data_IF_209765158875
#
_entry.id   IF_209765158875
#
_cell.length_a   1.000
_cell.length_b   1.000
_cell.length_c   1.000
_cell.angle_alpha   90.00
_cell.angle_beta   90.00
_cell.angle_gamma   90.00
#
_symmetry.space_group_name_H-M   'P 1'
#
loop_
_entity.id
_entity.type
_entity.pdbx_description
1 polymer ?
#
# COMPACT_ATOMS: atom_id res chain seq x y z
N UNK A 1 -76.16 21.90 -31.94
CA UNK A 1 -76.91 22.30 -30.90
C UNK A 1 -76.82 21.37 -30.08
N UNK A 2 -77.26 22.34 -29.20
CA UNK A 2 -76.91 21.66 -27.44
C UNK A 2 -77.29 20.01 -27.54
N UNK A 3 -78.25 19.88 -28.07
CA UNK A 3 -79.50 18.36 -27.81
C UNK A 3 -78.60 17.59 -29.78
N UNK A 4 -78.20 17.69 -30.22
CA UNK A 4 -77.90 17.08 -31.81
C UNK A 4 -78.90 17.29 -32.66
N UNK A 5 -79.57 17.86 -32.20
CA UNK A 5 -81.00 17.54 -33.30
C UNK A 5 -81.65 19.36 -32.74
N UNK A 6 -82.02 19.90 -34.44
CA UNK A 6 -82.62 21.38 -34.37
C UNK A 6 -83.91 20.87 -33.77
N UNK A 7 -84.56 22.12 -32.98
CA UNK A 7 -85.76 22.13 -32.28
C UNK A 7 -86.99 22.29 -33.57
N UNK A 8 -86.63 22.79 -34.37
CA UNK A 8 -87.56 22.99 -35.98
C UNK A 8 -87.47 22.41 -36.53
N UNK A 9 -86.31 21.22 -36.66
CA UNK A 9 -86.42 20.55 -37.91
C UNK A 9 -87.42 19.93 -38.58
N UNK A 10 -87.77 19.48 -39.68
CA UNK A 10 -89.27 18.86 -40.49
C UNK A 10 -88.49 17.81 -40.63
N UNK A 11 -89.26 17.16 -41.47
CA UNK A 11 -88.96 15.80 -42.97
C UNK A 11 -88.39 15.98 -43.59
N UNK A 12 -88.79 17.04 -44.49
CA UNK A 12 -88.20 17.98 -45.67
C UNK A 12 -88.16 19.62 -45.29
N UNK A 13 -87.28 20.44 -46.20
CA UNK A 13 -86.66 21.55 -46.05
C UNK A 13 -88.05 22.53 -45.87
N UNK A 14 -89.02 22.16 -47.17
CA UNK A 14 -89.92 22.94 -46.58
C UNK A 14 -90.83 23.28 -44.70
N UNK A 15 -91.26 21.84 -44.16
CA UNK A 15 -91.89 21.68 -43.27
C UNK A 15 -90.88 22.39 -42.03
N UNK A 16 -89.32 22.18 -42.06
CA UNK A 16 -88.46 23.24 -41.26
C UNK A 16 -88.69 24.47 -41.73
N UNK A 17 -88.75 25.22 -42.78
CA UNK A 17 -88.75 26.39 -42.71
C UNK A 17 -90.13 26.64 -42.41
N UNK A 18 -91.09 26.15 -42.79
CA UNK A 18 -92.89 26.70 -41.82
C UNK A 18 -92.75 26.32 -40.60
N UNK A 19 -91.93 25.08 -39.98
CA UNK A 19 -91.82 25.45 -37.79
C UNK A 19 -91.01 26.45 -37.56
N UNK A 20 -90.16 27.16 -38.27
CA UNK A 20 -89.69 28.37 -38.14
C UNK A 20 -90.15 29.37 -38.11
N UNK A 21 -90.96 29.84 -39.31
CA UNK A 21 -91.96 30.57 -39.72
C UNK A 21 -92.86 30.89 -39.11
N UNK A 22 -93.50 29.92 -38.65
CA UNK A 22 -94.11 29.68 -37.26
C UNK A 22 -94.36 29.79 -35.58
N UNK A 23 -93.04 29.52 -35.55
CA UNK A 23 -92.26 29.19 -34.05
C UNK A 23 -93.03 28.01 -33.55
N UNK A 24 -93.35 27.13 -34.35
CA UNK A 24 -93.57 25.29 -34.04
C UNK A 24 -91.92 24.49 -33.68
N UNK A 25 -91.55 24.86 -32.63
CA UNK A 25 -91.20 23.70 -32.04
C UNK A 25 -91.50 22.45 -31.78
N UNK A 26 -90.62 21.26 -32.85
CA UNK A 26 -91.27 19.65 -33.18
C UNK A 26 -90.53 19.52 -31.95
N UNK A 27 -89.37 19.21 -31.67
CA UNK A 27 -88.53 18.65 -30.58
C UNK A 27 -88.27 19.64 -29.15
N UNK A 28 -89.28 19.64 -28.32
CA UNK A 28 -89.33 20.36 -26.88
C UNK A 28 -87.40 20.18 -26.46
N UNK A 29 -86.96 21.26 -26.07
CA UNK A 29 -85.54 20.76 -24.84
C UNK A 29 -85.97 19.70 -23.89
N UNK A 30 -84.93 18.76 -23.98
CA UNK A 30 -85.12 17.99 -22.57
C UNK A 30 -85.14 18.47 -21.75
N UNK A 31 -85.75 17.75 -20.21
CA UNK A 31 -86.07 18.07 -18.76
C UNK A 31 -84.95 18.48 -18.18
N UNK A 32 -83.93 18.32 -18.37
CA UNK A 32 -82.30 18.43 -18.27
C UNK A 32 -82.19 20.14 -18.55
N UNK A 33 -82.68 20.45 -19.57
CA UNK A 33 -82.34 22.11 -19.85
C UNK A 33 -83.51 23.04 -19.17
N UNK A 34 -83.57 22.87 -18.02
CA UNK A 34 -84.27 23.94 -16.91
C UNK A 34 -84.10 25.45 -16.58
N UNK A 35 -84.84 26.28 -15.95
CA UNK A 35 -84.41 27.24 -15.14
C UNK A 35 -83.80 28.26 -16.46
N UNK A 36 -83.43 29.23 -16.14
CA UNK A 36 -82.56 30.47 -16.49
C UNK A 36 -81.91 29.98 -17.89
N UNK A 37 -81.36 28.60 -18.07
CA UNK A 37 -80.38 28.43 -18.91
C UNK A 37 -81.49 28.43 -20.09
N UNK A 38 -82.77 27.35 -19.91
CA UNK A 38 -83.81 27.35 -20.81
C UNK A 38 -84.42 28.37 -21.46
N UNK A 39 -84.86 29.62 -20.59
CA UNK A 39 -85.48 30.92 -20.93
C UNK A 39 -83.82 31.59 -21.70
N UNK A 40 -82.91 31.31 -21.40
CA UNK A 40 -81.64 31.86 -22.02
C UNK A 40 -81.65 31.37 -24.02
N UNK A 41 -81.81 29.72 -24.01
CA UNK A 41 -82.20 29.14 -24.95
C UNK A 41 -83.59 29.83 -25.83
N UNK A 42 -84.32 29.58 -25.38
CA UNK A 42 -85.97 29.81 -25.79
C UNK A 42 -86.09 31.58 -26.37
N UNK A 43 -85.02 31.92 -25.99
CA UNK A 43 -85.25 33.71 -26.25
C UNK A 43 -84.17 34.07 -27.34
N UNK A 44 -82.99 33.45 -27.47
CA UNK A 44 -82.44 33.03 -28.47
C UNK A 44 -82.56 32.57 -29.89
N UNK A 45 -83.80 31.47 -29.89
CA UNK A 45 -84.68 30.64 -30.37
C UNK A 45 -86.10 31.80 -31.12
N UNK A 46 -86.00 32.80 -30.54
CA UNK A 46 -87.10 33.46 -30.93
C UNK A 46 -87.16 33.70 -32.51
N UNK A 47 -88.60 34.07 -33.29
CA UNK A 47 -88.87 33.96 -35.07
C UNK A 47 -88.61 34.88 -35.25
N UNK A 48 -88.67 35.92 -34.26
CA UNK A 48 -88.30 37.34 -35.01
C UNK A 48 -87.16 38.01 -34.40
N UNK A 49 -85.88 38.25 -35.15
CA UNK A 49 -84.72 38.45 -35.13
C UNK A 49 -84.17 39.60 -34.06
N UNK A 50 -85.26 40.60 -34.00
CA UNK A 50 -84.98 42.07 -33.27
C UNK A 50 -84.86 41.42 -31.54
N UNK A 51 -85.89 40.69 -31.43
CA UNK A 51 -86.00 40.32 -30.11
C UNK A 51 -85.38 39.28 -29.87
N UNK A 52 -83.95 38.58 -30.24
CA UNK A 52 -83.37 37.84 -29.80
C UNK A 52 -81.69 38.89 -29.08
N UNK A 53 -81.83 37.75 -27.84
CA UNK A 53 -80.94 39.05 -26.80
C UNK A 53 -79.23 38.93 -28.03
N UNK A 54 -78.74 40.28 -27.81
CA UNK A 54 -77.36 39.97 -27.92
C UNK A 54 -76.07 39.20 -27.39
N UNK A 55 -75.17 39.17 -27.57
CA UNK A 55 -74.31 38.40 -27.31
C UNK A 55 -73.82 39.19 -25.66
N UNK A 56 -73.58 39.88 -25.66
CA UNK A 56 -73.99 40.76 -24.42
C UNK A 56 -74.84 40.50 -23.43
N UNK A 57 -76.10 40.68 -23.70
CA UNK A 57 -77.08 40.66 -22.71
C UNK A 57 -77.26 38.98 -22.47
N UNK A 58 -76.31 37.87 -23.31
CA UNK A 58 -76.41 36.50 -22.78
C UNK A 58 -74.89 36.75 -21.89
N UNK A 59 -73.94 37.20 -22.17
CA UNK A 59 -72.82 37.10 -21.30
C UNK A 59 -73.19 37.82 -19.61
N UNK A 60 -74.11 38.84 -19.84
CA UNK A 60 -74.29 39.65 -18.68
C UNK A 60 -75.35 38.52 -17.62
N UNK A 61 -75.78 37.38 -17.83
CA UNK A 61 -76.88 37.10 -17.45
C UNK A 61 -76.43 36.72 -16.53
N UNK A 62 -77.15 36.05 -15.18
CA UNK A 62 -76.26 35.76 -13.58
C UNK A 62 -75.88 34.49 -13.87
N UNK A 63 -76.58 33.46 -14.80
CA UNK A 63 -75.98 32.36 -15.18
C UNK A 63 -74.49 32.40 -16.09
N UNK A 64 -74.32 33.03 -17.35
CA UNK A 64 -72.76 33.04 -17.36
C UNK A 64 -71.82 34.15 -16.67
N UNK A 65 -72.21 34.78 -16.12
CA UNK A 65 -71.31 35.61 -15.04
C UNK A 65 -70.63 34.24 -13.70
N UNK A 66 -71.74 33.39 -13.31
CA UNK A 66 -71.55 32.37 -12.57
C UNK A 66 -71.00 31.93 -13.20
N UNK A 67 -70.76 31.04 -14.40
CA UNK A 67 -70.10 30.50 -15.25
C UNK A 67 -68.46 30.75 -15.80
N UNK A 68 -68.20 31.92 -15.58
CA UNK A 68 -67.20 32.93 -15.63
C UNK A 68 -66.27 33.18 -14.54
N UNK A 69 -66.93 33.07 -13.40
CA UNK A 69 -66.47 33.08 -12.34
C UNK A 69 -66.18 31.62 -11.39
N UNK A 70 -66.88 30.63 -12.18
CA UNK A 70 -66.49 29.13 -11.86
C UNK A 70 -64.87 28.93 -12.95
N UNK A 71 -65.07 29.36 -14.01
CA UNK A 71 -63.99 29.21 -14.96
C UNK A 71 -62.14 29.86 -14.67
N UNK A 72 -62.68 31.38 -13.88
CA UNK A 72 -61.85 31.84 -13.56
C UNK A 72 -61.28 31.02 -12.23
N UNK A 73 -61.99 30.73 -11.27
CA UNK A 73 -61.02 30.17 -9.99
C UNK A 73 -60.36 28.94 -10.45
N UNK A 74 -61.30 28.06 -11.57
CA UNK A 74 -60.60 27.00 -12.34
C UNK A 74 -59.26 27.05 -12.22
N UNK A 75 -59.38 28.01 -13.38
CA UNK A 75 -57.87 28.41 -13.91
C UNK A 75 -56.97 28.93 -12.57
N UNK A 76 -57.45 29.39 -11.44
CA UNK A 76 -56.47 30.17 -10.37
C UNK A 76 -56.41 28.65 -9.65
N UNK A 77 -57.24 27.95 -9.70
CA UNK A 77 -56.41 26.56 -8.92
C UNK A 77 -55.76 25.95 -9.86
N UNK A 78 -55.69 26.11 -10.87
CA UNK A 78 -54.78 25.08 -11.33
C UNK A 78 -53.38 25.77 -11.59
N UNK A 79 -53.09 27.22 -11.83
CA UNK A 79 -51.96 27.62 -11.66
C UNK A 79 -51.27 27.26 -10.45
N UNK A 80 -52.22 27.48 -9.17
CA UNK A 80 -51.87 27.19 -7.80
C UNK A 80 -51.00 25.77 -7.33
N UNK A 81 -51.66 24.75 -7.79
CA UNK A 81 -51.35 23.37 -7.90
C UNK A 81 -50.19 23.15 -9.05
N UNK A 82 -50.27 23.76 -9.97
CA UNK A 82 -48.65 24.16 -10.61
C UNK A 82 -47.78 24.72 -9.84
N UNK A 83 -48.23 25.76 -9.51
CA UNK A 83 -46.79 26.73 -8.47
C UNK A 83 -46.10 25.50 -7.49
N UNK A 84 -47.09 25.27 -6.85
CA UNK A 84 -46.63 24.34 -5.30
C UNK A 84 -46.32 23.24 -6.05
N UNK A 85 -46.53 22.75 -6.71
CA UNK A 85 -45.48 21.76 -7.19
C UNK A 85 -44.39 21.90 -8.08
N UNK A 86 -44.13 23.35 -8.76
CA UNK A 86 -42.61 24.22 -9.36
C UNK A 86 -41.82 24.33 -7.87
N UNK A 87 -42.56 24.78 -6.74
CA UNK A 87 -42.21 25.03 -5.60
C UNK A 87 -41.69 24.14 -5.03
N UNK A 88 -42.07 22.44 -4.37
CA UNK A 88 -41.71 21.46 -4.38
C UNK A 88 -40.20 21.32 -5.02
N UNK A 89 -40.53 21.16 -6.37
CA UNK A 89 -39.18 20.81 -7.13
C UNK A 89 -37.78 21.78 -7.15
N UNK A 90 -38.26 23.03 -6.27
CA UNK A 90 -37.27 23.66 -6.49
C UNK A 90 -36.71 23.73 -5.09
N UNK A 91 -37.06 23.32 -4.15
CA UNK A 91 -37.07 23.33 -2.76
C UNK A 91 -35.88 21.59 -2.77
N UNK A 92 -35.90 21.14 -3.37
CA UNK A 92 -35.44 19.29 -3.88
C UNK A 92 -34.44 19.62 -4.46
N UNK A 93 -34.40 20.81 -5.34
CA UNK A 93 -32.98 20.75 -6.10
C UNK A 93 -32.42 21.47 -5.47
N UNK A 94 -32.24 22.64 -4.68
CA UNK A 94 -31.93 23.45 -3.57
C UNK A 94 -31.24 22.55 -3.23
N UNK A 95 -31.79 21.29 -2.37
CA UNK A 95 -31.28 19.99 -1.28
C UNK A 95 -30.19 19.50 -1.79
N UNK A 96 -30.40 19.18 -3.20
CA UNK A 96 -29.21 18.58 -4.34
C UNK A 96 -28.46 18.70 -4.14
N UNK A 97 -28.18 20.18 -4.38
CA UNK A 97 -27.03 21.15 -4.77
C UNK A 97 -26.57 21.77 -3.86
N UNK A 98 -27.04 21.41 -2.30
CA UNK A 98 -26.39 21.81 -1.08
C UNK A 98 -25.78 20.64 -0.89
N UNK A 99 -26.20 19.14 -0.85
CA UNK A 99 -25.46 18.08 -0.89
C UNK A 99 -24.04 17.71 -2.09
N UNK A 100 -24.61 18.05 -3.55
CA UNK A 100 -23.55 18.14 -4.24
C UNK A 100 -22.29 18.98 -3.99
N UNK A 101 -22.46 19.80 -3.20
CA UNK A 101 -21.48 21.15 -3.12
C UNK A 101 -20.58 20.27 -1.88
N UNK A 102 -21.06 19.81 -1.19
CA UNK A 102 -20.37 19.06 0.22
C UNK A 102 -20.04 18.08 -0.06
N UNK A 103 -20.30 16.84 -1.37
CA UNK A 103 -19.64 15.95 -1.82
C UNK A 103 -18.30 16.40 -2.25
N UNK A 104 -18.37 17.90 -3.28
CA UNK A 104 -17.26 18.02 -4.12
C UNK A 104 -16.13 18.83 -2.94
N UNK A 105 -16.71 19.53 -2.30
CA UNK A 105 -16.10 20.32 -1.23
C UNK A 105 -15.48 19.02 -0.23
N UNK A 106 -15.28 17.78 0.07
CA UNK A 106 -15.04 16.90 1.02
C UNK A 106 -13.96 15.78 0.03
N UNK A 107 -14.02 15.92 -1.74
CA UNK A 107 -13.34 15.21 -3.40
C UNK A 107 -12.28 16.31 -3.19
N UNK A 108 -12.78 17.34 -2.98
CA UNK A 108 -11.58 18.26 -3.28
C UNK A 108 -10.52 18.25 -1.50
N UNK A 109 -11.04 18.29 -0.63
CA UNK A 109 -9.67 17.98 0.94
C UNK A 109 -9.54 16.49 0.49
N UNK A 110 -9.50 15.54 0.42
CA UNK A 110 -9.76 14.19 -0.10
C UNK A 110 -8.61 13.96 -0.88
N UNK A 111 -8.93 14.87 -2.30
CA UNK A 111 -7.36 14.91 -3.25
C UNK A 111 -5.93 16.06 -2.91
N UNK A 112 -6.70 16.86 -1.71
CA UNK A 112 -5.30 17.62 -1.23
C UNK A 112 -4.36 16.83 -0.12
N UNK A 113 -5.42 15.77 0.82
CA UNK A 113 -4.71 15.08 1.39
C UNK A 113 -3.88 14.09 1.00
N UNK A 114 -4.48 13.72 -0.03
CA UNK A 114 -3.60 12.98 -1.18
C UNK A 114 -2.33 13.53 -1.71
N UNK A 115 -2.49 14.49 -2.06
CA UNK A 115 -1.29 15.41 -2.60
C UNK A 115 -0.27 15.34 -1.63
N UNK A 116 -1.08 15.96 -0.35
CA UNK A 116 0.44 16.06 0.24
C UNK A 116 1.22 14.41 1.11
N UNK A 117 0.24 13.83 0.96
CA UNK A 117 0.96 12.55 1.50
C UNK A 117 1.65 11.83 0.57
N UNK A 118 1.55 11.82 -0.78
CA UNK A 118 2.09 11.84 -1.72
C UNK A 118 3.98 12.57 -1.91
N UNK A 119 3.45 13.76 -1.88
CA UNK A 119 4.47 14.97 -1.68
C UNK A 119 5.48 14.62 -0.43
N UNK A 120 4.86 14.36 0.57
CA UNK A 120 5.73 13.72 2.09
C UNK A 120 6.50 12.45 1.59
N UNK A 121 5.62 11.30 1.15
CA UNK A 121 6.56 9.78 0.66
C UNK A 121 7.59 10.51 -0.35
N UNK A 122 7.34 10.98 -1.10
CA UNK A 122 8.30 11.49 -2.33
C UNK A 122 9.38 11.85 -1.37
N UNK A 123 9.10 12.96 -0.47
CA UNK A 123 10.55 13.49 -0.09
C UNK A 123 11.51 12.35 0.65
N UNK A 124 10.69 11.69 1.31
CA UNK A 124 11.52 10.41 2.79
C UNK A 124 12.12 9.56 1.29
N UNK A 125 11.44 8.95 0.17
CA UNK A 125 11.95 8.66 -0.62
C UNK A 125 13.85 9.21 -1.03
N UNK A 126 13.62 10.48 -1.31
CA UNK A 126 14.39 11.42 -2.04
C UNK A 126 15.65 11.47 -0.79
N UNK A 127 15.02 11.96 0.61
CA UNK A 127 16.49 11.30 1.88
C UNK A 127 16.78 10.26 1.41
N UNK A 128 16.11 9.30 1.86
CA UNK A 128 16.36 7.86 1.65
C UNK A 128 17.67 7.32 0.75
N UNK A 129 17.27 7.85 -0.47
CA UNK A 129 18.38 7.60 -1.85
C UNK A 129 19.49 8.44 -1.73
N UNK A 130 19.46 9.72 -0.99
CA UNK A 130 20.76 10.72 -0.73
C UNK A 130 21.30 9.81 0.58
N UNK A 131 20.90 9.39 1.49
CA UNK A 131 22.05 8.42 2.84
C UNK A 131 22.33 7.42 1.66
N UNK A 132 22.00 6.19 1.08
CA UNK A 132 21.76 5.29 0.33
C UNK A 132 23.43 5.79 -0.26
N UNK A 133 23.25 6.57 -1.11
CA UNK A 133 24.48 7.42 -1.96
C UNK A 133 25.67 7.34 -1.24
N UNK A 134 25.02 8.31 -0.52
CA UNK A 134 26.65 8.23 0.88
C UNK A 134 27.03 7.42 1.24
N UNK A 135 26.51 6.16 2.04
CA UNK A 135 27.11 4.60 2.58
C UNK A 135 27.61 4.06 1.55
N UNK A 136 27.24 4.49 -0.27
CA UNK A 136 27.99 3.59 -0.61
C UNK A 136 29.55 4.49 -0.95
N UNK A 137 29.10 6.19 -0.95
CA UNK A 137 30.93 6.81 -1.86
C UNK A 137 31.35 6.31 -0.32
N UNK A 138 31.04 6.39 0.61
CA UNK A 138 32.03 5.93 1.89
C UNK A 138 32.57 4.63 1.64
N UNK A 139 31.53 3.66 1.13
CA UNK A 139 32.36 2.19 0.46
C UNK A 139 33.47 2.30 0.05
N UNK A 140 33.03 2.64 -0.83
CA UNK A 140 33.81 2.99 -2.09
C UNK A 140 35.15 3.47 -1.95
N UNK A 141 35.44 4.60 -1.26
CA UNK A 141 36.21 5.13 -0.52
C UNK A 141 37.17 4.00 0.74
N UNK A 142 36.34 3.30 1.25
CA UNK A 142 37.10 2.18 1.75
C UNK A 142 37.95 1.00 0.95
N UNK A 143 37.18 0.75 0.03
CA UNK A 143 37.77 0.42 -1.54
C UNK A 143 38.58 0.56 -1.66
N UNK A 144 38.82 1.92 -2.40
CA UNK A 144 39.88 2.80 -2.90
C UNK A 144 41.47 2.71 -1.85
N UNK A 145 41.07 3.05 0.05
CA UNK A 145 41.97 3.02 0.39
C UNK A 145 42.61 1.37 0.73
N UNK A 146 41.97 0.50 0.53
CA UNK A 146 42.62 -1.31 0.96
C UNK A 146 42.81 -1.36 -0.19
N UNK A 147 42.51 -0.92 -1.85
CA UNK A 147 43.23 -1.37 -2.83
C UNK A 147 44.87 -0.56 -2.93
N UNK A 148 45.02 0.36 -2.30
CA UNK A 148 46.37 1.07 -2.14
C UNK A 148 47.19 0.63 -1.10
N UNK A 149 46.89 -0.37 0.00
CA UNK A 149 47.28 -0.52 1.15
C UNK A 149 47.44 -2.08 0.42
N UNK A 150 46.61 -2.92 -0.50
CA UNK A 150 46.90 -4.36 -0.89
C UNK A 150 48.04 -4.50 -2.26
N UNK A 151 48.15 -3.42 -2.44
CA UNK A 151 49.28 -3.59 -3.76
C UNK A 151 50.67 -4.30 -3.46
N UNK A 152 51.05 -4.31 -1.85
CA UNK A 152 52.39 -4.56 -1.90
C UNK A 152 52.25 -6.12 -0.94
N UNK A 153 50.58 -6.63 -0.68
CA UNK A 153 50.42 -8.24 -0.12
C UNK A 153 49.66 -9.09 -0.65
N UNK A 154 50.05 -8.97 -1.86
CA UNK A 154 49.05 -9.91 -3.00
C UNK A 154 50.06 -11.30 -2.89
N UNK A 155 50.90 -11.09 -2.34
CA UNK A 155 51.81 -12.26 -2.65
C UNK A 155 52.74 -12.63 -0.93
N UNK A 156 52.30 -12.08 -0.39
CA UNK A 156 52.96 -12.12 0.95
C UNK A 156 52.16 -13.33 2.03
N UNK A 157 52.87 -13.85 2.47
CA UNK A 157 52.40 -15.47 3.43
C UNK A 157 52.50 -14.02 4.83
N UNK A 158 50.94 -14.45 5.35
CA UNK A 158 50.97 -13.83 6.52
C UNK A 158 51.51 -14.69 7.81
N UNK A 159 51.93 -13.80 8.79
CA UNK A 159 52.76 -15.04 9.64
C UNK A 159 51.53 -14.77 10.72
N UNK A 160 51.79 -15.86 11.83
CA UNK A 160 50.53 -15.78 12.99
C UNK A 160 51.40 -14.61 13.83
N UNK A 161 52.11 -14.29 13.54
CA UNK A 161 52.80 -13.09 14.88
C UNK A 161 52.15 -11.83 13.90
N UNK A 162 51.72 -11.34 13.27
CA UNK A 162 51.06 -10.66 12.49
C UNK A 162 50.02 -10.75 12.90
N UNK A 163 49.14 -11.56 12.90
CA UNK A 163 47.73 -12.10 13.45
C UNK A 163 47.59 -11.33 14.77
N UNK A 164 48.72 -12.03 14.94
CA UNK A 164 48.82 -11.26 17.21
C UNK A 164 48.97 -10.12 17.25
N UNK A 165 49.66 -9.47 16.78
CA UNK A 165 50.17 -7.98 16.37
C UNK A 165 48.79 -7.24 16.03
N UNK A 166 48.02 -7.77 15.06
CA UNK A 166 46.85 -7.01 14.38
C UNK A 166 45.89 -7.11 15.27
N UNK A 167 45.74 -8.34 16.41
CA UNK A 167 45.09 -8.78 17.37
C UNK A 167 44.79 -7.43 18.46
N UNK A 168 46.33 -7.47 18.99
CA UNK A 168 46.65 -6.41 20.07
C UNK A 168 46.14 -5.20 19.62
N UNK A 169 46.95 -4.71 18.40
CA UNK A 169 46.37 -3.05 17.66
C UNK A 169 45.03 -3.08 17.99
N UNK A 170 43.94 -4.03 17.84
CA UNK A 170 42.46 -3.38 17.72
C UNK A 170 42.04 -3.52 19.28
N UNK A 171 42.80 -4.68 20.42
CA UNK A 171 42.18 -4.39 21.54
C UNK A 171 42.59 -3.16 22.57
N UNK A 172 43.54 -2.35 21.71
CA UNK A 172 44.26 -1.00 22.52
C UNK A 172 43.13 -0.30 23.08
N UNK A 173 43.14 -0.14 24.30
CA UNK A 173 41.87 1.10 25.17
C UNK A 173 42.02 2.14 24.68
N UNK A 174 40.96 2.57 24.17
CA UNK A 174 40.74 4.63 23.95
C UNK A 174 40.84 5.53 24.98
N UNK A 175 42.60 5.56 25.39
CA UNK A 175 43.18 6.32 26.79
C UNK A 175 43.74 7.79 26.34
N UNK A 176 43.74 8.30 27.28
CA UNK A 176 44.53 9.65 26.73
C UNK A 176 43.63 10.91 26.15
N UNK A 177 44.24 12.12 25.65
CA UNK A 177 43.35 12.72 25.17
C UNK A 177 42.54 12.47 24.19
N UNK A 178 41.92 13.81 23.61
CA UNK A 178 41.08 13.47 22.59
C UNK A 178 41.76 12.92 21.36
N UNK A 179 42.76 13.81 20.94
CA UNK A 179 43.86 13.52 19.92
C UNK A 179 44.30 12.31 20.06
N UNK A 180 45.10 11.55 21.29
CA UNK A 180 45.44 10.67 21.50
C UNK A 180 43.89 9.34 21.23
N UNK A 181 43.10 9.51 21.84
CA UNK A 181 41.94 8.63 21.19
C UNK A 181 41.59 8.26 20.04
N UNK A 182 41.50 9.09 19.48
CA UNK A 182 41.15 9.63 17.51
C UNK A 182 42.22 8.76 16.82
N UNK A 183 43.60 9.17 17.31
CA UNK A 183 44.99 8.38 16.43
C UNK A 183 44.61 6.62 17.09
N UNK A 184 43.85 6.03 18.26
CA UNK A 184 43.67 4.80 18.40
C UNK A 184 43.00 4.14 17.59
N UNK A 185 41.68 5.22 17.76
CA UNK A 185 40.45 4.80 16.83
C UNK A 185 40.60 4.57 15.23
N UNK A 186 41.67 5.54 14.47
CA UNK A 186 41.91 5.38 13.09
C UNK A 186 42.80 4.24 13.11
N UNK A 187 43.95 4.06 14.16
CA UNK A 187 44.84 2.77 13.93
C UNK A 187 43.82 1.45 13.64
N UNK A 188 43.18 1.43 14.69
CA UNK A 188 41.61 -0.01 14.62
C UNK A 188 41.20 -0.12 13.19
N UNK A 189 40.79 1.04 13.10
CA UNK A 189 40.35 1.21 11.19
C UNK A 189 41.57 0.80 10.20
N UNK A 190 42.67 1.10 10.37
CA UNK A 190 43.84 0.85 9.20
C UNK A 190 43.63 -0.64 9.13
N UNK A 191 43.99 -1.50 10.58
CA UNK A 191 44.02 -2.90 10.89
C UNK A 191 42.83 -3.27 10.73
N UNK A 192 41.36 -3.13 10.37
CA UNK A 192 40.19 -3.55 9.91
C UNK A 192 40.46 -4.07 8.23
N UNK A 193 41.12 -2.73 7.65
CA UNK A 193 41.35 -2.33 6.19
C UNK A 193 42.28 -3.50 5.96
N UNK A 194 43.38 -3.28 6.53
CA UNK A 194 44.58 -4.64 6.61
C UNK A 194 44.23 -5.86 6.94
N UNK A 195 42.93 -6.47 7.37
CA UNK A 195 42.32 -7.73 6.99
C UNK A 195 41.41 -7.97 6.39
N UNK A 196 40.66 -6.80 5.49
CA UNK A 196 40.03 -7.16 4.74
C UNK A 196 41.21 -7.27 3.63
N UNK A 197 41.80 -6.67 3.30
CA UNK A 197 43.61 -6.73 1.97
C UNK A 197 43.49 -8.36 2.12
N UNK A 198 44.16 -8.51 3.01
CA UNK A 198 44.36 -10.07 3.44
C UNK A 198 43.65 -11.55 2.63
N UNK A 199 42.24 -10.51 3.17
CA UNK A 199 41.03 -11.96 3.00
C UNK A 199 40.21 -11.71 1.67
N UNK A 200 39.95 -10.53 1.28
CA UNK A 200 38.74 -10.45 0.37
C UNK A 200 39.13 -11.01 -0.68
N UNK A 201 38.43 -12.03 -1.33
CA UNK A 201 38.46 -12.38 -2.51
C UNK A 201 39.42 -13.65 -2.61
N UNK A 202 40.22 -13.24 -1.41
CA UNK A 202 40.87 -15.52 -1.65
C UNK A 202 39.99 -16.32 -0.95
N UNK A 203 40.15 -17.70 -1.54
CA UNK A 203 39.58 -19.02 -0.90
C UNK A 203 40.67 -19.61 0.24
N UNK A 204 41.29 -19.09 0.67
CA UNK A 204 41.96 -19.36 1.29
C UNK A 204 42.19 -19.80 2.56
N UNK A 205 41.35 -21.42 3.31
CA UNK A 205 40.56 -21.47 4.50
C UNK A 205 41.62 -21.19 5.23
N UNK A 206 42.81 -21.57 5.14
CA UNK A 206 44.28 -22.04 6.16
C UNK A 206 44.33 -20.25 7.14
N UNK A 207 44.17 -19.52 6.21
CA UNK A 207 44.53 -18.00 6.83
C UNK A 207 43.60 -17.22 7.40
N UNK A 208 42.26 -17.89 6.93
CA UNK A 208 40.68 -17.48 7.98
C UNK A 208 40.93 -18.43 9.15
N UNK A 209 41.73 -19.56 9.23
CA UNK A 209 41.70 -20.38 10.41
C UNK A 209 42.98 -19.68 11.37
N UNK A 210 43.88 -19.46 11.30
CA UNK A 210 44.92 -19.22 11.61
C UNK A 210 44.39 -17.64 12.55
N UNK A 211 43.85 -16.55 11.62
CA UNK A 211 43.49 -15.74 11.97
C UNK A 211 42.03 -15.99 13.48
N UNK A 212 41.60 -16.60 12.80
CA UNK A 212 40.43 -16.82 14.09
C UNK A 212 41.19 -17.26 15.16
N UNK A 213 42.15 -18.61 15.06
CA UNK A 213 43.11 -19.14 16.18
C UNK A 213 43.73 -17.51 16.99
N UNK A 214 44.33 -16.73 15.85
CA UNK A 214 44.94 -15.67 16.59
C UNK A 214 44.05 -15.30 17.87
N UNK A 215 42.64 -14.56 17.17
CA UNK A 215 41.35 -14.32 18.61
C UNK A 215 41.15 -13.46 17.61
N UNK A 216 41.26 -12.81 16.24
CA UNK A 216 40.76 -12.01 15.53
C UNK A 216 39.56 -11.69 15.72
N UNK A 217 38.60 -12.52 15.60
CA UNK A 217 37.14 -12.64 16.15
C UNK A 217 36.74 -12.31 16.96
N UNK A 218 37.89 -13.01 18.03
CA UNK A 218 36.97 -12.59 19.89
C UNK A 218 37.18 -11.25 19.48
N UNK A 219 38.24 -10.28 19.52
CA UNK A 219 38.58 -8.90 19.24
C UNK A 219 36.90 -8.34 18.58
N UNK A 220 37.27 -8.82 17.18
CA UNK A 220 35.97 -7.89 16.29
C UNK A 220 34.66 -8.16 16.93
N UNK A 221 34.56 -9.31 17.44
CA UNK A 221 32.90 -9.06 17.89
C UNK A 221 33.59 -8.75 19.34
N UNK A 222 34.14 -8.39 20.38
CA UNK A 222 33.87 -7.08 21.71
C UNK A 222 34.02 -5.77 20.99
N UNK A 223 34.36 -5.37 19.87
CA UNK A 223 34.30 -4.22 19.54
C UNK A 223 33.05 -4.12 19.28
N UNK A 224 32.02 -4.91 18.51
CA UNK A 224 30.91 -4.57 18.09
C UNK A 224 29.79 -4.79 19.16
N UNK A 225 30.38 -5.37 20.25
CA UNK A 225 29.74 -5.17 21.55
C UNK A 225 29.52 -3.82 22.40
N UNK A 226 30.74 -3.47 22.52
CA UNK A 226 31.40 -2.53 23.42
C UNK A 226 31.58 -1.05 22.84
N UNK A 227 31.47 -0.64 21.45
CA UNK A 227 31.44 0.57 20.71
C UNK A 227 30.31 1.16 20.98
N UNK A 228 30.23 2.45 20.91
CA UNK A 228 28.59 3.36 20.75
C UNK A 228 28.33 2.58 19.09
N UNK A 229 26.70 2.05 19.04
CA UNK A 229 27.06 1.84 17.42
C UNK A 229 26.72 2.85 16.53
N UNK A 230 26.69 4.02 16.36
CA UNK A 230 27.59 5.12 15.46
C UNK A 230 28.86 5.14 15.52
N UNK A 231 29.41 4.56 16.47
CA UNK A 231 30.69 4.97 15.77
C UNK A 231 31.08 3.11 14.96
N UNK A 232 30.71 2.48 15.06
CA UNK A 232 31.08 1.22 14.34
C UNK A 232 30.98 1.44 12.69
N UNK A 233 32.05 1.73 12.28
CA UNK A 233 32.39 2.01 10.57
C UNK A 233 31.82 0.71 9.82
N UNK A 234 31.78 1.01 8.82
CA UNK A 234 31.85 0.11 7.65
C UNK A 234 32.81 -0.79 7.44
N UNK A 235 34.51 -0.63 7.57
CA UNK A 235 35.16 -0.92 7.80
C UNK A 235 35.35 -2.32 8.81
N UNK A 236 34.97 -2.37 10.57
CA UNK A 236 34.66 -3.20 11.23
C UNK A 236 33.87 -3.91 11.07
N UNK A 237 32.81 -3.72 10.27
CA UNK A 237 31.79 -5.02 9.31
C UNK A 237 32.42 -5.82 8.86
N UNK A 238 33.27 -5.11 7.52
CA UNK A 238 33.49 -5.61 6.75
C UNK A 238 34.94 -6.49 7.01
N UNK A 239 35.68 -6.40 8.28
CA UNK A 239 36.48 -7.10 8.04
C UNK A 239 35.58 -8.49 8.91
N UNK A 240 34.95 -8.13 9.91
CA UNK A 240 34.53 -9.84 9.89
C UNK A 240 33.59 -10.30 8.68
N UNK A 241 33.33 -9.63 8.18
CA UNK A 241 32.66 -10.39 6.85
C UNK A 241 33.42 -11.17 6.27
N UNK A 242 34.63 -10.63 5.80
CA UNK A 242 35.33 -11.85 4.80
C UNK A 242 36.11 -12.79 5.83
N UNK A 243 36.06 -13.33 6.80
CA UNK A 243 35.93 -14.13 6.99
C UNK A 243 34.73 -15.66 6.83
N UNK A 244 33.41 -14.80 6.41
CA UNK A 244 32.07 -15.50 5.87
C UNK A 244 31.85 -15.86 4.73
N UNK A 245 32.74 -15.16 4.10
CA UNK A 245 32.66 -15.50 2.18
C UNK A 245 33.94 -14.97 1.54
N UNK A 246 34.56 -15.66 0.51
CA UNK A 246 34.33 -17.09 0.12
C UNK A 246 34.67 -17.96 1.68
N UNK A 247 34.22 -18.51 2.07
CA UNK A 247 34.27 -19.51 3.26
C UNK A 247 33.87 -21.08 3.29
N UNK A 248 34.55 -22.07 3.89
CA UNK A 248 34.04 -23.27 3.86
C UNK A 248 33.21 -23.67 4.92
N UNK A 249 32.54 -24.11 5.16
CA UNK A 249 31.41 -24.93 5.98
C UNK A 249 32.25 -25.20 7.78
N UNK A 250 33.52 -25.56 7.43
CA UNK A 250 34.38 -26.28 8.32
C UNK A 250 34.59 -24.29 9.48
N UNK A 251 34.88 -23.16 8.48
CA UNK A 251 35.69 -22.21 8.97
C UNK A 251 34.20 -21.41 9.77
N UNK A 252 32.94 -21.12 9.02
CA UNK A 252 31.99 -21.17 9.37
C UNK A 252 31.14 -21.39 10.85
N UNK A 253 31.55 -23.14 10.74
CA UNK A 253 31.14 -24.03 12.39
C UNK A 253 32.46 -23.31 12.84
N UNK A 254 33.64 -23.18 12.98
CA UNK A 254 34.84 -22.23 13.72
C UNK A 254 33.90 -20.82 14.29
N UNK A 255 33.54 -19.73 13.22
CA UNK A 255 32.98 -19.05 13.48
C UNK A 255 31.90 -18.84 14.75
N UNK A 256 30.89 -19.65 14.19
CA UNK A 256 29.65 -20.28 15.41
C UNK A 256 30.39 -20.68 16.85
N UNK A 257 31.58 -21.01 16.86
CA UNK A 257 31.65 -21.43 18.26
C UNK A 257 32.02 -19.98 18.95
N UNK A 258 32.65 -18.96 18.26
CA UNK A 258 32.58 -17.47 18.81
C UNK A 258 31.57 -16.89 19.74
N UNK A 259 30.24 -17.69 19.22
CA UNK A 259 28.64 -16.98 19.63
C UNK A 259 28.86 -15.49 19.12
N UNK A 260 28.44 -15.48 17.44
CA UNK A 260 29.05 -14.20 16.86
C UNK A 260 27.32 -13.30 16.87
N UNK A 261 26.45 -14.26 17.45
CA UNK A 261 24.85 -13.54 17.15
C UNK A 261 24.71 -12.68 17.89
N UNK A 262 24.56 -13.09 19.18
CA UNK A 262 24.51 -10.88 20.28
C UNK A 262 24.94 -9.78 19.50
N UNK A 263 26.48 -9.93 19.06
CA UNK A 263 27.36 -9.07 18.48
C UNK A 263 26.56 -8.53 17.24
N UNK A 264 26.49 -9.06 16.28
CA UNK A 264 25.81 -9.15 14.82
C UNK A 264 24.39 -8.70 14.93
N UNK A 265 23.96 -9.16 15.68
CA UNK A 265 22.08 -8.67 15.71
C UNK A 265 21.99 -7.41 16.16
N UNK A 266 22.97 -6.55 17.65
CA UNK A 266 23.31 -5.50 17.62
C UNK A 266 23.13 -4.50 16.23
N UNK A 267 24.20 -4.82 15.73
CA UNK A 267 24.22 -4.22 14.20
C UNK A 267 23.64 -3.75 13.59
N UNK A 268 22.17 -4.91 13.80
CA UNK A 268 20.83 -4.82 13.25
C UNK A 268 20.31 -3.29 13.39
N UNK A 269 20.43 -2.49 14.81
CA UNK A 269 19.60 -1.45 14.77
C UNK A 269 20.54 -0.25 14.04
N UNK A 270 21.54 -0.15 13.17
CA UNK A 270 22.26 0.99 12.74
C UNK A 270 21.93 1.21 11.05
N UNK A 271 21.95 3.00 11.45
CA UNK A 271 21.43 3.70 10.57
C UNK A 271 22.18 3.19 9.06
N UNK A 272 23.59 3.11 8.72
CA UNK A 272 24.41 2.69 7.78
C UNK A 272 23.79 1.65 6.90
N UNK A 273 23.32 1.61 5.84
CA UNK A 273 23.26 0.34 5.08
C UNK A 273 24.05 -0.61 5.00
N UNK A 274 25.13 0.01 4.71
CA UNK A 274 26.05 -1.13 4.55
C UNK A 274 26.83 -2.08 5.79
N UNK A 275 26.65 -1.22 6.72
CA UNK A 275 26.62 -1.84 8.24
C UNK A 275 25.65 -3.03 8.10
N UNK A 276 24.32 -2.38 8.27
CA UNK A 276 23.52 -3.65 7.98
C UNK A 276 23.30 -4.58 7.43
N UNK A 277 23.51 -4.69 5.79
CA UNK A 277 23.73 -5.58 4.86
C UNK A 277 24.82 -6.64 5.20
N UNK A 278 26.16 -5.94 5.70
CA UNK A 278 26.90 -6.84 5.84
C UNK A 278 26.98 -7.51 7.61
N UNK A 279 26.16 -7.29 8.06
CA UNK A 279 25.96 -8.02 9.55
C UNK A 279 25.13 -8.98 9.32
N UNK A 280 23.98 -8.72 8.58
CA UNK A 280 22.89 -9.88 8.32
C UNK A 280 23.42 -10.87 7.47
N UNK A 281 23.66 -10.45 6.24
CA UNK A 281 24.67 -11.68 5.36
C UNK A 281 25.77 -12.03 6.46
N UNK A 282 26.71 -12.04 7.40
CA UNK A 282 27.40 -12.22 8.09
C UNK A 282 26.21 -13.69 9.25
N UNK A 283 25.43 -13.70 9.62
CA UNK A 283 24.49 -14.02 9.87
C UNK A 283 24.28 -15.00 8.98
N UNK A 284 23.82 -14.39 8.10
CA UNK A 284 23.10 -15.46 6.66
C UNK A 284 23.81 -16.80 6.38
N UNK A 285 25.57 -16.60 6.27
CA UNK A 285 26.08 -17.37 6.06
C UNK A 285 26.77 -18.34 7.32
N UNK A 286 27.06 -18.13 8.00
CA UNK A 286 26.67 -18.98 9.75
C UNK A 286 25.62 -19.88 9.75
N UNK A 287 24.63 -19.05 9.08
CA UNK A 287 23.21 -20.02 9.11
C UNK A 287 23.54 -21.12 8.57
N UNK A 288 24.03 -20.63 6.80
CA UNK A 288 24.17 -21.41 5.66
C UNK A 288 24.87 -22.80 5.58
N UNK A 289 26.05 -22.46 6.80
CA UNK A 289 26.90 -23.53 7.16
C UNK A 289 26.64 -24.71 7.99
N UNK A 290 26.36 -24.37 8.96
CA UNK A 290 25.69 -25.02 9.48
C UNK A 290 24.28 -26.20 9.29
N UNK A 291 24.02 -25.19 8.13
CA UNK A 291 22.36 -26.33 8.08
C UNK A 291 22.81 -26.57 6.43
N UNK A 292 24.17 -26.73 6.06
CA UNK A 292 24.20 -27.63 4.96
C UNK A 292 24.34 -29.10 5.88
N UNK A 293 25.60 -28.70 6.90
CA UNK A 293 25.93 -29.81 7.42
C UNK A 293 25.00 -30.81 8.63
N UNK A 294 23.69 -30.30 8.33
CA UNK A 294 22.35 -31.01 9.32
C UNK A 294 21.66 -31.60 8.04
N UNK A 295 21.59 -32.91 9.21
CA UNK A 295 20.48 -34.02 8.46
C UNK A 295 19.40 -33.44 7.98
N UNK A 296 18.61 -34.07 6.59
CA UNK A 296 16.97 -33.39 6.45
C UNK A 296 16.15 -33.93 7.59
N UNK A 297 15.03 -33.51 8.15
CA UNK A 297 14.52 -33.36 8.74
C UNK A 297 14.86 -33.00 9.91
N UNK A 298 16.26 -33.22 10.73
CA UNK A 298 16.91 -32.44 11.60
C UNK A 298 16.51 -30.88 11.81
N UNK A 299 15.74 -30.33 13.57
CA UNK A 299 16.57 -28.81 13.38
C UNK A 299 17.70 -28.17 13.42
N UNK A 300 17.82 -26.91 13.35
CA UNK A 300 18.72 -25.80 12.86
C UNK A 300 19.60 -25.85 14.15
N UNK A 301 20.57 -26.04 14.08
CA UNK A 301 21.59 -26.55 15.44
C UNK A 301 21.94 -25.15 15.79
N UNK A 302 22.04 -24.63 15.21
CA UNK A 302 21.72 -22.53 15.89
C UNK A 302 20.74 -21.79 16.26
N UNK A 303 19.24 -22.66 15.98
CA UNK A 303 17.87 -22.38 16.21
C UNK A 303 18.53 -22.05 17.99
N UNK A 304 18.36 -22.35 18.72
CA UNK A 304 18.57 -22.29 20.14
C UNK A 304 19.40 -20.77 20.95
N UNK A 305 20.50 -20.70 20.15
CA UNK A 305 21.53 -19.70 20.13
C UNK A 305 20.99 -18.18 19.48
N UNK A 306 20.41 -18.37 18.16
CA UNK A 306 19.63 -16.89 18.00
C UNK A 306 18.30 -16.37 18.55
N UNK A 307 17.81 -17.55 18.98
CA UNK A 307 16.43 -17.42 20.25
C UNK A 307 16.95 -17.01 21.31
N UNK A 308 17.73 -17.68 22.00
CA UNK A 308 18.15 -16.84 23.37
C UNK A 308 18.37 -15.76 23.28
N UNK A 309 18.96 -15.40 22.18
CA UNK A 309 19.40 -13.75 22.25
C UNK A 309 18.35 -12.54 21.69
N UNK A 310 17.07 -13.43 21.39
CA UNK A 310 15.60 -12.90 20.91
C UNK A 310 16.23 -11.57 19.35
N UNK A 311 17.13 -13.33 19.05
CA UNK A 311 17.48 -13.04 17.30
C UNK A 311 16.38 -12.88 16.45
N UNK A 312 15.01 -14.03 16.09
CA UNK A 312 14.33 -14.33 15.66
C UNK A 312 13.38 -13.01 15.29
N UNK A 313 13.33 -12.60 16.79
CA UNK A 313 11.71 -11.56 17.13
C UNK A 313 12.89 -9.67 16.38
N UNK A 314 14.07 -10.23 16.63
CA UNK A 314 14.53 -8.78 15.92
C UNK A 314 14.48 -9.17 14.61
N UNK A 315 15.03 -10.30 13.81
CA UNK A 315 15.05 -10.24 12.40
C UNK A 315 13.40 -10.02 11.82
N UNK A 316 12.51 -10.57 12.32
CA UNK A 316 11.49 -10.69 11.89
C UNK A 316 11.02 -8.93 11.53
N UNK A 317 11.16 -8.30 12.58
CA UNK A 317 10.94 -6.80 12.58
C UNK A 317 11.39 -6.05 12.15
N UNK A 318 12.86 -6.59 11.73
CA UNK A 318 13.58 -5.88 10.92
C UNK A 318 13.36 -5.90 9.37
N UNK A 319 12.69 -7.37 9.45
CA UNK A 319 11.71 -7.46 7.67
C UNK A 319 10.64 -6.73 7.35
N UNK A 320 9.66 -6.44 8.46
CA UNK A 320 8.65 -5.69 8.58
C UNK A 320 8.59 -4.47 8.08
N UNK A 321 9.90 -3.85 8.56
CA UNK A 321 10.22 -1.95 8.83
C UNK A 321 11.28 -2.13 7.60
N UNK A 322 12.26 -2.85 7.08
CA UNK A 322 13.48 -2.56 6.36
C UNK A 322 12.90 -2.38 4.85
N UNK A 323 13.19 -0.97 4.11
CA UNK A 323 12.77 -0.35 3.23
C UNK A 323 13.65 -1.40 2.15
N UNK A 324 15.02 -1.57 1.91
CA UNK A 324 15.78 -2.42 0.82
C UNK A 324 15.04 -3.72 1.08
N UNK A 325 15.33 -4.07 -0.22
CA UNK A 325 14.52 -5.34 -0.93
C UNK A 325 15.88 -6.61 -0.03
N UNK A 326 16.99 -6.41 -0.58
CA UNK A 326 17.80 -6.98 -0.63
C UNK A 326 18.69 -7.46 1.17
N UNK A 327 18.26 -6.61 1.93
CA UNK A 327 18.38 -6.78 3.48
C UNK A 327 17.00 -7.83 3.73
N UNK A 328 15.84 -7.33 3.52
CA UNK A 328 14.68 -7.96 3.33
C UNK A 328 14.85 -9.55 3.25
N UNK A 329 15.01 -9.83 2.22
CA UNK A 329 15.70 -10.95 1.50
C UNK A 329 16.59 -11.76 2.08
N UNK A 330 17.73 -11.52 2.52
CA UNK A 330 18.56 -12.22 3.58
C UNK A 330 18.09 -12.31 4.92
N UNK A 331 17.23 -11.66 5.56
CA UNK A 331 16.80 -11.29 6.78
C UNK A 331 15.36 -12.37 6.34
N UNK A 332 14.49 -13.26 5.41
CA UNK A 332 14.26 -14.25 5.12
C UNK A 332 14.60 -15.01 4.93
N UNK A 333 15.82 -15.43 4.41
CA UNK A 333 16.34 -16.41 4.34
C UNK A 333 17.19 -16.51 5.91
N UNK A 334 17.53 -15.95 6.74
CA UNK A 334 18.19 -16.26 8.18
C UNK A 334 16.84 -16.84 8.61
N UNK A 335 15.74 -16.39 8.68
CA UNK A 335 14.57 -17.08 9.53
C UNK A 335 13.82 -18.56 8.54
N UNK A 336 14.56 -18.83 7.15
CA UNK A 336 13.85 -19.82 6.52
C UNK A 336 14.64 -20.98 6.79
N UNK A 337 16.63 -20.58 7.18
CA UNK A 337 16.64 -21.21 7.53
C UNK A 337 16.68 -21.74 9.18
N UNK A 338 16.87 -20.80 9.65
CA UNK A 338 16.84 -21.13 11.49
C UNK A 338 15.35 -22.46 11.53
N UNK A 339 14.11 -22.17 11.20
CA UNK A 339 13.22 -22.82 11.06
C UNK A 339 12.90 -24.18 9.65
N UNK A 340 14.25 -24.82 9.95
CA UNK A 340 14.77 -25.75 9.21
C UNK A 340 14.06 -27.25 10.14
N UNK A 341 13.28 -27.85 9.62
CA UNK A 341 12.86 -28.74 9.91
C UNK A 341 11.64 -28.43 11.66
N UNK A 342 11.55 -27.01 11.65
CA UNK A 342 10.80 -27.08 12.66
C UNK A 342 9.37 -26.05 12.12
N UNK A 343 8.44 -25.72 12.98
CA UNK A 343 7.47 -25.44 12.67
C UNK A 343 7.87 -23.71 12.97
N UNK A 344 7.43 -22.69 12.14
CA UNK A 344 6.91 -21.15 12.33
C UNK A 344 5.73 -20.67 13.22
N UNK A 345 5.44 -21.41 14.49
CA UNK A 345 4.34 -21.06 15.08
C UNK A 345 3.57 -19.75 15.04
N UNK A 346 4.41 -18.91 15.06
CA UNK A 346 3.60 -17.45 14.31
C UNK A 346 3.19 -17.36 12.95
N UNK A 347 1.57 -17.55 12.57
CA UNK A 347 0.80 -17.20 11.47
C UNK A 347 1.42 -16.64 11.14
N UNK A 348 1.39 -14.72 11.12
CA UNK A 348 1.59 -13.82 10.20
C UNK A 348 3.14 -14.06 9.93
N UNK A 349 4.39 -14.30 10.62
CA UNK A 349 5.24 -14.41 10.16
C UNK A 349 5.64 -15.82 9.35
N UNK A 350 4.70 -16.55 9.62
CA UNK A 350 5.18 -17.88 8.18
C UNK A 350 4.62 -17.04 7.16
N UNK A 351 3.64 -16.55 7.19
CA UNK A 351 2.87 -16.21 5.70
C UNK A 351 3.73 -14.95 5.40
N UNK A 352 4.31 -14.16 5.74
CA UNK A 352 5.26 -13.11 5.53
C UNK A 352 6.42 -13.57 4.68
N UNK A 353 7.00 -14.48 5.67
CA UNK A 353 8.25 -14.76 4.67
C UNK A 353 7.93 -15.87 3.72
N UNK A 354 6.97 -17.07 4.02
CA UNK A 354 6.55 -17.60 2.80
C UNK A 354 6.65 -17.22 1.49
N UNK A 355 5.67 -16.09 1.56
CA UNK A 355 4.94 -15.00 0.65
C UNK A 355 6.23 -14.41 0.22
N UNK A 356 7.42 -13.92 0.95
CA UNK A 356 8.22 -12.53 -0.14
C UNK A 356 9.36 -14.08 -0.21
N UNK A 357 9.54 -15.02 -0.08
CA UNK A 357 10.40 -16.23 -0.70
C UNK A 357 10.06 -16.83 -1.82
N UNK A 358 8.64 -16.82 -1.81
CA UNK A 358 7.72 -17.21 -3.46
C UNK A 358 7.28 -16.25 -4.19
N UNK A 359 7.90 -14.95 -3.52
CA UNK A 359 7.64 -13.86 -4.94
C UNK A 359 9.10 -13.61 -5.28
N UNK A 360 10.57 -13.99 -4.47
CA UNK A 360 11.48 -13.92 -4.88
C UNK A 360 12.44 -14.80 -6.08
N UNK A 361 11.20 -16.10 -5.63
CA UNK A 361 11.81 -16.95 -6.65
C UNK A 361 10.87 -17.46 -7.95
N UNK A 362 9.68 -16.45 -7.62
CA UNK A 362 8.70 -16.41 -9.15
C UNK A 362 9.46 -15.28 -9.94
N UNK A 363 10.01 -14.08 -9.56
CA UNK A 363 10.49 -13.39 -10.37
C UNK A 363 12.00 -13.68 -11.08
N UNK A 364 11.69 -13.77 -12.84
CA UNK A 364 12.28 -14.10 -13.50
C UNK A 364 13.67 -13.14 -13.84
N UNK A 365 13.24 -11.88 -13.23
CA UNK A 365 14.17 -10.99 -13.25
C UNK A 365 14.73 -10.64 -12.11
N UNK A 366 14.40 -11.87 -11.06
CA UNK A 366 15.30 -11.32 -9.84
C UNK A 366 16.91 -12.11 -9.87
N UNK A 367 17.92 -11.39 -9.73
CA UNK A 367 19.24 -12.17 -9.56
C UNK A 367 19.18 -12.70 -8.54
N UNK A 368 18.27 -12.90 -7.52
CA UNK A 368 18.14 -13.89 -6.06
C UNK A 368 17.15 -14.64 -6.20
N UNK A 369 16.70 -14.62 -7.31
CA UNK A 369 15.60 -16.12 -7.25
C UNK A 369 16.43 -17.67 -6.94
N UNK A 370 17.90 -17.78 -7.36
CA UNK A 370 18.01 -19.29 -7.36
C UNK A 370 18.45 -19.15 -5.95
N UNK A 371 18.55 -17.75 -4.71
CA UNK A 371 18.96 -17.99 -3.78
C UNK A 371 17.80 -18.49 -2.71
N UNK A 372 16.32 -17.69 -3.14
CA UNK A 372 15.14 -18.22 -2.11
C UNK A 372 15.29 -19.56 -2.61
N UNK A 373 15.39 -20.58 -3.24
CA UNK A 373 15.32 -22.22 -3.38
C UNK A 373 16.11 -22.62 -2.08
N UNK A 374 17.09 -22.23 -1.25
CA UNK A 374 17.65 -23.15 -0.36
C UNK A 374 16.51 -22.86 1.00
N UNK A 375 16.56 -21.47 1.85
CA UNK A 375 15.55 -21.31 2.64
C UNK A 375 13.86 -22.12 2.35
N UNK A 376 13.27 -22.16 1.48
CA UNK A 376 12.07 -23.01 1.11
C UNK A 376 12.13 -24.71 1.28
N UNK A 377 13.22 -24.59 0.56
CA UNK A 377 13.81 -25.95 1.03
C UNK A 377 13.77 -26.73 2.71
N UNK A 378 14.39 -25.85 3.14
CA UNK A 378 14.47 -25.81 5.15
C UNK A 378 13.51 -25.77 5.22
N UNK A 379 12.23 -25.10 5.18
CA UNK A 379 10.85 -24.86 5.63
C UNK A 379 10.01 -26.01 5.65
N UNK A 380 10.07 -26.31 4.26
CA UNK A 380 9.13 -27.69 3.60
C UNK A 380 9.69 -28.91 4.42
N UNK A 381 10.72 -29.08 5.30
CA UNK A 381 10.93 -29.91 5.79
C UNK A 381 10.51 -30.06 6.75
N UNK A 382 9.42 -29.16 7.71
CA UNK A 382 8.02 -29.20 8.78
C UNK A 382 7.00 -29.58 7.57
N UNK A 383 6.02 -30.18 8.00
CA UNK A 383 4.83 -30.03 7.33
C UNK A 383 3.52 -29.23 7.51
N UNK A 384 3.69 -28.02 8.34
CA UNK A 384 2.57 -27.23 8.67
C UNK A 384 3.73 -26.45 7.61
N UNK A 385 4.36 -25.92 7.60
CA UNK A 385 5.56 -25.06 7.05
C UNK A 385 5.30 -25.41 5.15
N UNK A 386 5.58 -26.33 5.06
CA UNK A 386 5.34 -26.85 3.72
C UNK A 386 3.72 -26.96 3.27
N UNK A 387 2.56 -27.05 3.98
CA UNK A 387 1.21 -26.83 3.65
C UNK A 387 1.02 -25.60 3.35
N UNK A 388 1.71 -24.75 3.81
CA UNK A 388 1.73 -23.68 3.74
C UNK A 388 2.41 -22.73 2.16
N UNK A 389 3.80 -23.33 2.01
CA UNK A 389 4.45 -22.98 1.07
C UNK A 389 3.68 -23.19 -0.37
N UNK A 390 2.70 -24.63 -0.07
CA UNK A 390 1.99 -25.40 -1.63
C UNK A 390 0.99 -24.62 -1.56
N UNK A 391 0.25 -24.26 -0.74
CA UNK A 391 -1.02 -23.04 -1.46
C UNK A 391 -0.71 -22.47 -2.78
N UNK A 392 -1.72 -22.29 -3.24
CA UNK A 392 -2.04 -22.11 -4.82
C UNK A 392 -1.31 -22.84 -5.97
N UNK A 393 -1.02 -23.97 -5.34
CA UNK A 393 -0.10 -24.80 -6.49
C UNK A 393 1.26 -24.54 -6.79
N UNK A 394 1.88 -23.70 -5.95
CA UNK A 394 3.34 -23.50 -6.00
C UNK A 394 4.38 -25.05 -5.69
N UNK A 395 5.20 -25.04 -6.56
CA UNK A 395 5.92 -26.37 -6.28
C UNK A 395 7.31 -26.10 -5.20
N UNK A 396 7.47 -26.75 -4.20
CA UNK A 396 8.94 -26.76 -3.75
C UNK A 396 9.70 -26.57 -4.66
N UNK A 397 10.79 -26.46 -4.99
CA UNK A 397 11.78 -26.16 -5.26
C UNK A 397 12.83 -27.65 -5.57
N UNK A 398 13.38 -27.87 -6.19
CA UNK A 398 14.17 -29.53 -6.40
C UNK A 398 15.15 -29.16 -5.38
#
# INVERSE_FOLDING_TARGET
MLTGVHPYAGRRVNDTIENITKGKMVVPFPDYINGELKEMLMNMLNVDADKRPTAQELLDTELMQFQSQIDKANEQKDKNIGNEQQNKRINELEAKIRQLEALYGKERQDKEKEKRRADQSDREKGIFIEIFKQNQMEFDQVLANISLTGSSHNDEVISQTEWIEMKNELEKQERGTFQQKEQIRKKKIEICQKIIAYLLGKENDEYRKNAIEAGIIDVLLRLFNTLPLDSITQSHVWAFFVFTHPSSDEILLLLAEKKPYPALLRLLDHSNFIVLRRAVTSISNILIGASNLTPVNQPHPHFQAVASCGGIEKLYSLFKKNEYEIITYFIAKCIGLLFKAKEIANVEMRNDIISHLKSIYNDSNSPNKYFAKSPLKRLAENSINRAEIEKDGFKIPE
#
